data_IF_557915644554
#
_entry.id   IF_557915644554
#
_cell.length_a   1.000
_cell.length_b   1.000
_cell.length_c   1.000
_cell.angle_alpha   90.00
_cell.angle_beta   90.00
_cell.angle_gamma   90.00
#
_symmetry.space_group_name_H-M   'P 1'
#
loop_
_entity.id
_entity.type
_entity.pdbx_description
1 polymer ?
#
# COMPACT_ATOMS: atom_id res chain seq x y z
N UNK A 1 36.88 -5.62 3.28
CA UNK A 1 36.23 -4.22 3.42
C UNK A 1 35.09 -4.78 3.37
N UNK A 2 34.70 -4.91 4.38
CA UNK A 2 33.07 -5.46 5.21
C UNK A 2 32.16 -4.41 3.97
N UNK A 3 30.49 -4.73 3.56
CA UNK A 3 30.06 -3.77 3.22
C UNK A 3 28.85 -3.63 4.02
N UNK A 4 28.74 -2.38 4.74
CA UNK A 4 27.47 -1.68 5.46
C UNK A 4 26.41 -1.33 4.77
N UNK A 5 24.76 -2.10 5.33
CA UNK A 5 23.65 -1.74 4.89
C UNK A 5 23.07 -0.85 6.17
N UNK A 6 22.31 0.49 5.71
CA UNK A 6 21.97 1.39 6.50
C UNK A 6 20.04 1.09 6.24
N UNK A 7 19.60 0.97 7.21
CA UNK A 7 18.21 1.29 7.06
C UNK A 7 17.69 2.34 8.29
N UNK A 8 17.27 3.14 7.36
CA UNK A 8 15.82 4.07 8.63
C UNK A 8 15.17 3.46 9.50
N UNK A 9 15.76 3.99 10.55
CA UNK A 9 14.78 3.58 12.17
C UNK A 9 13.26 3.74 12.13
N UNK A 10 12.68 4.77 11.13
CA UNK A 10 11.40 5.44 10.71
C UNK A 10 10.71 4.24 10.05
N UNK A 11 11.40 3.24 9.42
CA UNK A 11 10.66 1.96 9.55
C UNK A 11 9.73 1.39 10.25
N UNK A 12 10.20 0.90 11.34
CA UNK A 12 9.42 0.85 12.75
C UNK A 12 8.22 1.45 12.78
N UNK A 13 8.10 2.50 12.45
CA UNK A 13 7.34 3.65 13.33
C UNK A 13 6.43 4.23 11.70
N UNK A 14 6.63 3.83 10.30
CA UNK A 14 5.83 3.59 9.40
C UNK A 14 4.38 3.31 9.46
N UNK A 15 2.99 4.03 8.97
CA UNK A 15 2.21 3.61 9.01
C UNK A 15 1.75 2.46 7.89
N UNK A 16 2.51 2.18 7.02
CA UNK A 16 2.81 1.16 5.98
C UNK A 16 2.83 -0.20 6.87
N UNK A 17 3.68 -0.48 7.78
CA UNK A 17 4.35 -1.30 8.86
C UNK A 17 2.83 -1.85 9.97
N UNK A 18 1.66 -0.89 9.86
CA UNK A 18 0.59 -1.32 10.46
C UNK A 18 0.03 -2.63 10.09
N UNK A 19 -0.12 -3.74 10.53
CA UNK A 19 -0.88 -4.78 10.70
C UNK A 19 -0.12 -5.54 9.52
N UNK A 20 1.36 -5.23 9.59
CA UNK A 20 2.34 -6.83 9.03
C UNK A 20 3.07 -7.72 10.06
N UNK A 21 2.87 -8.78 9.40
CA UNK A 21 3.44 -9.76 10.89
C UNK A 21 4.65 -9.96 11.47
N UNK A 22 5.40 -10.61 11.75
CA UNK A 22 6.31 -10.38 12.55
C UNK A 22 7.76 -11.05 11.33
N UNK A 23 6.96 -12.12 10.66
CA UNK A 23 7.71 -12.87 9.63
C UNK A 23 7.92 -11.75 8.38
N UNK A 24 6.64 -10.61 8.11
CA UNK A 24 6.76 -9.92 6.94
C UNK A 24 8.10 -8.80 6.86
N UNK A 25 7.85 -8.25 8.22
CA UNK A 25 8.97 -7.34 9.09
C UNK A 25 10.55 -7.60 8.95
N UNK A 26 10.68 -9.00 9.37
CA UNK A 26 11.91 -9.73 9.07
C UNK A 26 12.39 -10.15 7.94
N UNK A 27 11.51 -10.40 6.57
CA UNK A 27 11.60 -11.00 5.45
C UNK A 27 12.27 -9.51 4.88
N UNK A 28 11.08 -8.25 4.82
CA UNK A 28 11.40 -7.15 4.64
C UNK A 28 12.93 -6.54 4.66
N UNK A 29 13.31 -6.57 6.24
CA UNK A 29 14.62 -6.27 6.54
C UNK A 29 15.82 -6.99 6.17
N UNK A 30 15.52 -8.99 6.42
CA UNK A 30 16.09 -9.61 5.73
C UNK A 30 16.62 -8.72 4.08
N UNK A 31 15.63 -8.29 3.12
CA UNK A 31 15.34 -8.28 1.43
C UNK A 31 16.49 -6.67 1.70
N UNK A 32 16.26 -6.22 2.43
CA UNK A 32 16.81 -4.65 2.47
C UNK A 32 18.35 -5.09 3.20
N UNK A 33 18.91 -5.72 3.67
CA UNK A 33 20.01 -6.23 4.20
C UNK A 33 20.62 -7.17 3.33
N UNK A 34 20.26 -7.84 2.27
CA UNK A 34 20.53 -9.63 1.60
C UNK A 34 22.09 -9.22 1.40
N UNK A 35 22.92 -10.04 1.34
CA UNK A 35 24.32 -10.46 0.91
C UNK A 35 24.08 -10.00 -0.79
N UNK A 36 23.17 -10.66 -1.26
CA UNK A 36 22.38 -10.17 -2.67
C UNK A 36 22.10 -8.85 -3.21
N UNK A 37 22.03 -7.84 -2.63
CA UNK A 37 21.60 -7.21 -2.34
C UNK A 37 22.36 -5.93 -3.59
N UNK A 38 21.97 -4.78 -4.30
CA UNK A 38 22.86 -4.24 -5.11
C UNK A 38 22.87 -2.75 -4.60
N UNK A 39 23.09 -1.71 -5.51
CA UNK A 39 23.09 -0.63 -5.37
C UNK A 39 21.53 -0.03 -5.72
N UNK A 40 21.08 -0.43 -6.90
CA UNK A 40 19.63 -0.08 -6.95
C UNK A 40 18.55 -0.61 -5.91
N UNK A 41 18.95 -1.57 -5.51
CA UNK A 41 17.47 -2.02 -5.01
C UNK A 41 16.88 -2.72 -5.57
N UNK A 42 17.21 -3.63 -6.62
CA UNK A 42 16.76 -4.27 -7.51
C UNK A 42 17.46 -5.57 -7.92
N UNK A 43 17.33 -6.90 -7.79
CA UNK A 43 18.40 -7.67 -7.67
C UNK A 43 18.07 -9.42 -8.00
N UNK A 44 19.24 -10.15 -8.48
CA UNK A 44 18.45 -11.59 -8.74
C UNK A 44 18.55 -12.45 -7.35
N UNK A 45 17.82 -13.12 -6.90
CA UNK A 45 17.65 -13.84 -5.32
C UNK A 45 17.18 -15.44 -5.49
N UNK A 46 18.05 -16.35 -5.22
CA UNK A 46 17.72 -17.68 -5.15
C UNK A 46 16.80 -17.72 -3.96
N UNK A 47 15.47 -17.97 -3.98
CA UNK A 47 14.48 -18.25 -2.93
C UNK A 47 14.89 -19.07 -1.87
N UNK A 48 15.19 -20.46 -2.27
CA UNK A 48 15.97 -21.34 -1.03
C UNK A 48 16.63 -21.23 -0.44
N UNK A 49 17.86 -20.43 -0.77
CA UNK A 49 19.16 -19.72 -0.62
C UNK A 49 19.13 -18.85 0.83
N UNK A 50 17.53 -17.66 -0.12
CA UNK A 50 16.88 -17.12 1.04
C UNK A 50 15.98 -17.51 2.46
N UNK A 51 15.50 -18.35 2.19
CA UNK A 51 14.48 -19.01 3.21
C UNK A 51 15.79 -19.85 4.19
N UNK A 52 16.40 -20.14 3.72
CA UNK A 52 17.61 -21.30 4.46
C UNK A 52 18.51 -20.37 5.06
N UNK A 53 19.20 -18.91 4.60
CA UNK A 53 19.53 -17.47 5.58
C UNK A 53 18.80 -17.70 6.72
N UNK A 54 17.70 -17.14 6.42
CA UNK A 54 16.05 -17.42 7.43
C UNK A 54 15.67 -18.21 8.12
N UNK A 55 16.36 -19.49 8.21
CA UNK A 55 15.57 -20.34 8.61
C UNK A 55 14.17 -21.30 8.84
N UNK A 56 13.92 -20.68 7.74
CA UNK A 56 12.52 -20.93 7.26
C UNK A 56 12.40 -22.12 5.84
N UNK A 57 11.54 -22.56 5.29
CA UNK A 57 11.21 -22.96 4.23
C UNK A 57 10.97 -22.15 2.85
N UNK A 58 10.84 -22.92 1.75
CA UNK A 58 11.01 -21.80 0.70
C UNK A 58 9.16 -22.14 0.15
N UNK A 59 8.49 -22.75 0.40
CA UNK A 59 7.10 -23.17 -0.49
C UNK A 59 5.97 -22.71 0.96
N UNK A 60 6.40 -24.09 2.02
CA UNK A 60 5.33 -22.73 3.28
C UNK A 60 5.21 -21.98 3.90
N UNK A 61 6.61 -21.23 4.09
CA UNK A 61 6.86 -19.85 4.78
C UNK A 61 7.11 -18.84 3.73
N UNK A 62 8.31 -18.55 3.03
CA UNK A 62 9.20 -17.59 2.33
C UNK A 62 7.95 -17.38 1.26
N UNK A 63 7.67 -17.91 0.25
CA UNK A 63 6.48 -17.49 -0.85
C UNK A 63 5.20 -17.10 -0.17
N UNK A 64 4.89 -17.32 0.50
CA UNK A 64 3.87 -16.81 1.36
C UNK A 64 3.62 -15.75 2.09
N UNK A 65 4.99 -15.42 2.73
CA UNK A 65 5.32 -14.11 3.31
C UNK A 65 5.23 -13.08 2.19
N UNK A 66 6.66 -13.56 0.99
CA UNK A 66 6.86 -12.52 -0.23
C UNK A 66 4.91 -12.24 -0.76
N UNK A 67 4.95 -13.01 -0.89
CA UNK A 67 3.38 -12.83 -1.84
C UNK A 67 2.13 -11.92 -1.39
N UNK A 68 2.60 -12.18 0.26
CA UNK A 68 1.75 -10.59 1.30
C UNK A 68 2.08 -9.71 1.06
N UNK A 69 3.88 -9.25 0.91
CA UNK A 69 4.39 -8.28 0.56
C UNK A 69 4.82 -7.84 -0.89
N UNK A 70 4.45 -8.34 -1.93
CA UNK A 70 3.81 -7.99 -3.15
C UNK A 70 2.42 -7.64 -3.12
N UNK A 71 1.75 -8.35 -2.61
CA UNK A 71 0.44 -8.01 -2.11
C UNK A 71 0.51 -6.52 -2.03
N UNK A 72 1.10 -6.07 -1.06
CA UNK A 72 1.02 -4.69 -0.18
C UNK A 72 2.14 -3.53 -0.52
N UNK A 73 2.92 -4.13 -1.60
CA UNK A 73 3.64 -3.00 -3.00
C UNK A 73 4.59 -3.35 -2.19
N UNK A 74 5.21 -3.63 -1.37
CA UNK A 74 6.44 -3.56 -0.96
C UNK A 74 7.87 -3.96 -1.44
N UNK A 75 7.47 -5.09 -2.03
CA UNK A 75 8.08 -5.53 -3.15
C UNK A 75 7.78 -5.81 -4.22
N UNK A 76 8.23 -6.26 -5.68
CA UNK A 76 7.69 -6.56 -6.86
C UNK A 76 9.02 -7.68 -6.81
N UNK A 77 8.33 -8.81 -7.46
CA UNK A 77 9.12 -10.34 -7.56
C UNK A 77 8.72 -11.35 -9.18
N UNK A 78 9.57 -11.06 -9.93
CA UNK A 78 9.45 -12.02 -10.88
C UNK A 78 10.13 -13.40 -10.82
N UNK A 79 9.31 -14.37 -11.04
CA UNK A 79 9.80 -16.02 -10.63
C UNK A 79 10.40 -16.60 -11.96
N UNK A 80 10.31 -15.53 -12.85
CA UNK A 80 10.82 -16.04 -14.26
C UNK A 80 12.64 -15.85 -14.36
N UNK A 81 12.97 -14.34 -13.58
CA UNK A 81 13.94 -13.92 -13.83
C UNK A 81 14.49 -14.12 -12.73
N UNK A 82 13.91 -14.64 -11.66
CA UNK A 82 14.38 -14.41 -10.06
C UNK A 82 14.94 -13.24 -9.50
N UNK A 83 14.28 -12.03 -10.16
CA UNK A 83 14.29 -10.67 -9.54
C UNK A 83 13.75 -10.75 -8.42
N UNK A 84 14.18 -9.51 -7.38
CA UNK A 84 13.01 -8.85 -6.51
C UNK A 84 13.87 -7.81 -6.37
N UNK A 85 12.30 -6.47 -6.42
CA UNK A 85 12.71 -5.13 -6.06
C UNK A 85 12.08 -4.85 -5.32
N UNK A 86 12.82 -4.03 -4.69
CA UNK A 86 12.24 -3.33 -3.27
C UNK A 86 11.86 -2.15 -3.35
N UNK A 87 10.12 -2.10 -3.30
CA UNK A 87 10.11 -0.50 -3.61
C UNK A 87 10.53 0.68 -2.51
N UNK A 88 10.60 0.25 -1.56
CA UNK A 88 10.84 1.03 0.18
C UNK A 88 12.62 1.39 -0.41
N UNK A 89 12.69 0.70 -0.76
CA UNK A 89 14.93 1.29 -1.05
C UNK A 89 15.26 2.12 -1.11
N UNK A 90 14.67 3.40 -1.94
CA UNK A 90 15.01 4.88 -1.55
C UNK A 90 14.83 5.27 -0.48
N UNK A 91 13.72 4.51 0.69
CA UNK A 91 13.53 5.57 2.34
C UNK A 91 14.84 5.07 3.06
N UNK A 92 15.65 4.12 2.53
CA UNK A 92 16.60 3.79 3.05
C UNK A 92 18.43 3.88 2.61
N UNK A 93 18.00 4.25 1.49
CA UNK A 93 19.47 4.47 0.53
C UNK A 93 19.02 5.59 -0.14
N UNK A 94 20.11 6.45 -0.75
CA UNK A 94 19.88 7.78 -1.39
C UNK A 94 20.16 7.50 -2.92
N UNK A 95 18.73 7.79 -3.65
CA UNK A 95 18.84 7.88 -5.41
C UNK A 95 20.04 9.12 -5.97
N UNK A 96 20.61 9.85 -5.22
CA UNK A 96 21.91 10.72 -5.42
C UNK A 96 22.54 10.49 -5.24
N UNK A 97 22.71 9.54 -4.41
CA UNK A 97 24.54 8.66 -4.01
C UNK A 97 24.82 7.75 -4.97
N UNK A 98 23.63 7.04 -5.37
CA UNK A 98 23.42 6.24 -6.36
C UNK A 98 23.80 6.44 -8.12
N UNK A 99 23.06 7.71 -8.42
CA UNK A 99 23.75 8.62 -9.54
C UNK A 99 25.05 8.71 -9.50
N UNK A 100 25.48 9.42 -8.65
CA UNK A 100 26.49 10.12 -8.51
C UNK A 100 27.56 9.49 -8.97
N UNK A 101 28.62 10.39 -9.56
CA UNK A 101 29.65 10.13 -10.93
C UNK A 101 30.33 8.76 -10.09
N UNK A 102 30.81 8.24 -9.14
CA UNK A 102 31.64 7.69 -8.30
C UNK A 102 31.06 6.38 -8.75
N UNK A 103 29.66 6.39 -8.68
CA UNK A 103 28.84 4.63 -8.82
C UNK A 103 27.58 4.96 -9.89
N UNK A 104 27.56 5.86 -10.46
CA UNK A 104 26.87 6.06 -11.88
C UNK A 104 26.92 4.96 -12.79
N UNK A 105 27.95 4.87 -13.43
CA UNK A 105 28.01 3.41 -14.70
C UNK A 105 27.65 1.94 -13.46
N UNK A 106 28.32 1.50 -12.79
CA UNK A 106 27.92 0.21 -11.90
C UNK A 106 26.48 0.59 -11.53
N UNK A 107 25.71 1.52 -11.68
CA UNK A 107 24.56 1.71 -11.18
C UNK A 107 23.65 1.66 -12.60
N UNK A 108 24.01 1.91 -13.37
CA UNK A 108 23.25 2.10 -15.08
C UNK A 108 23.48 0.69 -15.64
N UNK A 109 24.86 -0.18 -15.67
CA UNK A 109 25.31 -1.60 -15.37
C UNK A 109 23.64 -2.15 -14.71
N UNK A 110 23.72 -2.31 -13.12
CA UNK A 110 22.65 -2.71 -12.62
C UNK A 110 20.80 -2.69 -12.98
N UNK A 111 20.91 -1.44 -13.65
CA UNK A 111 19.45 -0.97 -14.04
C UNK A 111 19.62 -2.27 -15.65
N UNK A 112 20.60 -1.77 -16.25
CA UNK A 112 20.33 -2.42 -17.67
C UNK A 112 19.74 -4.14 -16.99
N UNK A 113 20.70 -4.65 -16.22
CA UNK A 113 20.03 -6.41 -15.93
C UNK A 113 18.83 -6.33 -15.40
N UNK A 114 18.02 -5.16 -15.20
CA UNK A 114 16.70 -5.90 -14.93
C UNK A 114 15.42 -5.98 -16.01
N UNK A 115 15.08 -6.91 -15.25
CA UNK A 115 13.54 -7.12 -16.29
C UNK A 115 12.99 -6.61 -17.39
N UNK A 116 12.98 -6.67 -18.11
CA UNK A 116 12.90 -5.72 -18.84
C UNK A 116 11.08 -4.32 -18.70
N UNK A 117 10.06 -5.72 -18.77
CA UNK A 117 9.31 -5.29 -18.10
C UNK A 117 8.80 -4.15 -16.90
N UNK A 118 10.46 -4.01 -16.38
CA UNK A 118 10.66 -3.62 -14.98
C UNK A 118 11.51 -2.08 -15.29
N UNK A 119 11.97 -2.19 -16.41
CA UNK A 119 12.99 -1.03 -16.67
C UNK A 119 12.39 0.39 -16.38
N UNK A 120 11.55 0.49 -16.97
CA UNK A 120 10.63 1.56 -17.58
C UNK A 120 10.06 2.21 -16.14
N UNK A 121 9.58 1.30 -15.61
CA UNK A 121 8.62 2.09 -14.46
C UNK A 121 9.95 2.17 -13.08
N UNK A 122 11.10 1.27 -13.27
CA UNK A 122 12.01 1.28 -12.39
C UNK A 122 12.62 2.42 -12.47
N UNK A 123 13.25 3.31 -13.52
CA UNK A 123 13.27 4.32 -14.37
C UNK A 123 12.61 5.52 -14.05
N UNK A 124 11.59 5.62 -14.25
CA UNK A 124 10.39 6.80 -13.52
C UNK A 124 10.80 6.89 -12.44
N UNK A 125 10.36 5.35 -11.39
CA UNK A 125 10.51 5.81 -9.93
C UNK A 125 12.06 6.71 -9.62
N UNK A 126 12.62 5.64 -9.91
CA UNK A 126 14.04 6.73 -9.79
C UNK A 126 14.30 8.16 -10.12
N UNK A 127 13.75 8.52 -11.08
CA UNK A 127 13.56 10.02 -11.48
C UNK A 127 12.53 10.70 -11.15
N UNK A 128 11.70 10.16 -10.33
CA UNK A 128 10.73 10.74 -9.03
C UNK A 128 11.29 11.21 -7.55
N UNK A 129 12.17 10.37 -7.52
CA UNK A 129 12.97 9.98 -5.80
C UNK A 129 14.08 11.36 -6.13
N UNK A 130 14.51 11.88 -7.04
CA UNK A 130 15.52 12.93 -7.68
C UNK A 130 15.15 14.28 -7.26
N UNK A 131 15.62 15.20 -6.64
CA UNK A 131 14.95 16.85 -6.86
C UNK A 131 14.54 17.20 -7.69
N UNK A 132 13.37 17.72 -8.11
CA UNK A 132 13.12 18.20 -9.30
C UNK A 132 13.76 19.17 -9.94
N UNK A 133 14.70 19.79 -9.99
CA UNK A 133 15.77 20.53 -10.28
C UNK A 133 16.94 20.44 -10.37
N UNK A 134 17.24 18.62 -9.87
CA UNK A 134 19.20 18.15 -9.47
C UNK A 134 18.97 18.34 -11.27
N UNK A 135 20.46 18.58 -11.72
CA UNK A 135 20.67 17.96 -13.11
C UNK A 135 20.69 15.92 -13.26
N UNK A 136 20.67 15.32 -12.38
CA UNK A 136 20.91 14.10 -12.46
C UNK A 136 19.50 13.57 -12.34
N UNK A 137 18.84 14.28 -13.02
CA UNK A 137 17.00 14.00 -13.58
C UNK A 137 17.29 13.70 -14.78
N UNK A 138 17.98 14.73 -15.71
CA UNK A 138 18.57 14.94 -16.96
C UNK A 138 19.27 13.66 -17.21
N UNK A 139 20.57 13.45 -16.56
CA UNK A 139 21.24 12.85 -16.72
C UNK A 139 21.09 11.06 -16.73
N UNK A 140 20.22 10.59 -16.15
CA UNK A 140 19.34 9.20 -16.10
C UNK A 140 18.63 9.23 -17.21
N UNK A 141 17.60 10.21 -17.49
CA UNK A 141 17.01 10.57 -18.43
C UNK A 141 17.25 10.13 -19.99
N UNK A 142 18.50 11.00 -19.85
CA UNK A 142 19.23 10.99 -21.64
C UNK A 142 19.77 9.17 -21.76
N UNK A 143 20.45 8.78 -20.42
CA UNK A 143 21.04 7.43 -20.47
C UNK A 143 20.08 6.28 -21.15
N UNK A 144 18.95 6.35 -20.33
CA UNK A 144 17.74 5.29 -20.85
C UNK A 144 17.15 6.05 -21.90
N UNK A 145 17.43 6.98 -22.90
CA UNK A 145 16.68 7.15 -23.93
C UNK A 145 15.10 8.18 -23.00
N UNK A 146 14.93 8.59 -21.98
CA UNK A 146 13.71 9.34 -21.74
C UNK A 146 13.66 10.90 -22.02
N UNK A 147 12.30 11.20 -22.64
CA UNK A 147 12.06 12.16 -23.02
C UNK A 147 11.97 13.41 -21.81
N UNK A 148 12.69 14.44 -21.10
CA UNK A 148 12.46 15.19 -20.10
C UNK A 148 11.04 16.32 -20.00
N UNK A 149 11.41 16.53 -21.51
CA UNK A 149 10.48 17.83 -22.35
C UNK A 149 9.55 17.00 -22.49
N UNK A 150 8.03 16.50 -21.60
CA UNK A 150 6.75 16.76 -21.91
C UNK A 150 6.51 17.94 -20.55
N UNK A 151 5.92 18.92 -20.23
CA UNK A 151 4.96 19.37 -19.85
C UNK A 151 3.86 18.47 -20.10
N UNK A 152 3.68 18.26 -18.73
CA UNK A 152 2.40 16.87 -19.13
C UNK A 152 1.01 17.43 -19.49
N UNK A 153 1.00 17.35 -20.85
CA UNK A 153 -0.14 17.48 -21.63
C UNK A 153 -0.55 16.28 -21.52
N UNK A 154 -2.16 15.89 -21.01
CA UNK A 154 -2.63 14.55 -20.82
C UNK A 154 -2.83 13.60 -22.62
N UNK A 155 -2.29 12.45 -22.51
CA UNK A 155 -2.66 11.71 -23.68
C UNK A 155 -3.99 11.97 -24.25
N UNK A 156 -4.43 12.26 -25.48
CA UNK A 156 -6.22 11.99 -26.29
C UNK A 156 -5.42 10.66 -26.10
N UNK A 157 -6.38 10.00 -25.41
CA UNK A 157 -6.75 8.15 -25.85
C UNK A 157 -7.56 8.21 -27.11
N UNK A 158 -7.53 7.18 -28.41
CA UNK A 158 -8.05 6.81 -29.42
C UNK A 158 -9.71 6.63 -29.20
N UNK A 159 -10.61 7.77 -29.61
CA UNK A 159 -12.36 7.21 -29.36
C UNK A 159 -12.20 6.41 -30.07
N UNK A 160 -12.43 5.14 -29.21
CA UNK A 160 -13.40 3.98 -29.70
C UNK A 160 -14.86 4.31 -29.71
N UNK A 161 -15.81 3.64 -30.67
CA UNK A 161 -17.04 3.97 -30.50
C UNK A 161 -17.65 3.00 -29.91
N UNK A 162 -18.90 3.21 -28.72
CA UNK A 162 -19.95 1.86 -28.91
C UNK A 162 -20.70 2.99 -27.75
N UNK A 163 -22.33 2.66 -28.47
CA UNK A 163 -23.21 3.81 -28.20
C UNK A 163 -23.96 3.22 -26.67
N UNK A 164 -25.02 4.31 -26.20
CA UNK A 164 -25.20 3.97 -24.37
C UNK A 164 -26.49 3.64 -24.37
N UNK A 165 -26.92 3.61 -22.92
CA UNK A 165 -28.15 3.91 -22.17
C UNK A 165 -27.82 1.84 -21.13
N UNK A 166 -28.12 1.86 -20.17
CA UNK A 166 -29.33 1.66 -19.42
C UNK A 166 -29.85 2.43 -18.05
N UNK A 167 -30.93 2.85 -17.89
CA UNK A 167 -30.94 3.95 -17.10
C UNK A 167 -31.47 3.12 -15.79
N UNK A 168 -31.04 3.61 -14.74
CA UNK A 168 -31.91 2.29 -13.60
C UNK A 168 -31.77 4.28 -12.27
N UNK A 169 -32.94 5.04 -12.37
CA UNK A 169 -33.01 5.46 -11.24
C UNK A 169 -33.72 5.10 -10.13
N UNK A 170 -33.33 5.00 -8.83
CA UNK A 170 -34.14 4.69 -7.54
C UNK A 170 -34.22 5.81 -6.85
N UNK A 171 -35.09 6.24 -5.84
CA UNK A 171 -35.02 7.96 -4.95
C UNK A 171 -35.27 7.02 -3.65
N UNK A 172 -34.88 7.48 -2.81
CA UNK A 172 -35.24 7.24 -1.43
C UNK A 172 -34.80 8.50 -0.67
N UNK A 173 -35.54 9.15 -0.27
CA UNK A 173 -35.77 10.83 0.71
C UNK A 173 -36.13 10.24 2.20
N UNK A 174 -35.53 10.62 3.63
CA UNK A 174 -35.45 10.46 4.59
C UNK A 174 -35.44 11.57 6.05
N UNK A 175 -36.12 12.35 7.16
CA UNK A 175 -36.52 13.31 6.89
C UNK A 175 -37.46 13.31 8.09
N UNK A 176 -36.96 13.93 9.30
CA UNK A 176 -35.85 15.39 10.16
C UNK A 176 -35.42 15.46 11.18
N UNK A 177 -34.17 15.88 11.79
CA UNK A 177 -33.73 16.71 12.65
C UNK A 177 -34.08 15.71 13.93
N UNK A 178 -33.23 16.36 15.53
CA UNK A 178 -32.19 17.61 15.68
C UNK A 178 -32.08 16.82 16.34
N UNK A 179 -30.35 16.68 16.63
CA UNK A 179 -29.13 17.06 17.62
C UNK A 179 -27.54 16.82 17.33
N UNK A 180 -26.85 17.95 17.36
CA UNK A 180 -25.23 18.03 17.43
C UNK A 180 -24.64 16.60 17.10
N UNK A 181 -23.49 16.88 16.54
CA UNK A 181 -22.68 15.90 16.15
C UNK A 181 -22.78 14.56 15.46
N UNK A 182 -23.12 14.82 13.77
CA UNK A 182 -23.07 13.94 13.11
C UNK A 182 -22.47 13.74 11.84
N UNK A 183 -20.92 13.97 11.50
CA UNK A 183 -20.71 13.82 9.85
C UNK A 183 -21.27 12.10 9.84
N UNK A 184 -22.41 12.07 8.86
CA UNK A 184 -22.61 10.17 8.23
C UNK A 184 -21.85 10.40 7.39
N UNK A 185 -21.49 9.22 6.53
CA UNK A 185 -20.98 9.02 5.47
C UNK A 185 -20.27 9.59 4.31
N UNK A 186 -19.06 10.01 4.68
CA UNK A 186 -17.82 10.29 3.90
C UNK A 186 -16.63 9.39 4.03
N UNK A 187 -16.20 8.76 3.64
CA UNK A 187 -14.56 7.85 4.26
C UNK A 187 -13.62 9.18 3.92
N UNK A 188 -13.45 10.02 5.00
CA UNK A 188 -11.92 10.74 4.68
C UNK A 188 -10.94 10.08 4.44
N UNK A 189 -10.11 9.96 3.31
CA UNK A 189 -8.38 9.87 3.46
C UNK A 189 -7.50 9.91 4.52
N UNK A 190 -7.05 8.79 5.57
CA UNK A 190 -7.07 9.12 6.87
C UNK A 190 -5.53 9.13 6.93
N UNK A 191 -4.77 9.94 5.40
CA UNK A 191 -3.36 10.45 5.37
C UNK A 191 -3.95 12.11 5.91
N UNK A 192 -5.07 12.56 5.70
CA UNK A 192 -5.41 14.36 6.08
C UNK A 192 -5.17 14.60 7.72
N UNK A 193 -4.85 15.73 8.42
CA UNK A 193 -4.54 16.14 9.79
C UNK A 193 -6.58 16.46 9.86
N UNK A 194 -6.79 16.75 11.23
CA UNK A 194 -8.05 16.75 11.67
C UNK A 194 -8.33 18.49 10.66
N UNK A 195 -7.52 19.32 10.77
CA UNK A 195 -7.34 20.62 10.36
C UNK A 195 -8.08 20.52 8.83
N UNK A 196 -6.91 20.03 7.88
CA UNK A 196 -7.62 19.40 6.41
C UNK A 196 -9.07 18.91 6.43
N UNK A 197 -9.22 18.12 7.05
CA UNK A 197 -10.55 17.22 7.50
C UNK A 197 -11.76 18.34 6.89
N UNK A 198 -11.59 19.04 8.57
CA UNK A 198 -12.97 20.34 8.03
C UNK A 198 -12.56 21.03 7.05
N UNK A 199 -11.51 21.34 6.48
CA UNK A 199 -11.66 22.40 5.14
C UNK A 199 -12.08 21.35 4.21
N UNK A 200 -11.84 19.98 4.00
CA UNK A 200 -12.31 19.05 2.89
C UNK A 200 -13.99 19.11 3.28
N UNK A 201 -14.41 18.80 4.42
CA UNK A 201 -15.94 19.35 4.06
C UNK A 201 -16.64 20.39 4.16
N UNK A 202 -16.02 21.41 4.49
CA UNK A 202 -16.39 23.00 3.57
C UNK A 202 -16.21 22.91 2.24
N UNK A 203 -15.34 22.18 1.58
CA UNK A 203 -15.39 22.34 -0.12
C UNK A 203 -15.89 21.12 -0.44
N UNK A 204 -16.61 20.38 -0.17
CA UNK A 204 -17.54 19.14 -0.44
C UNK A 204 -19.12 19.75 -0.24
N UNK A 205 -19.30 21.00 0.36
CA UNK A 205 -20.87 21.33 1.22
C UNK A 205 -21.36 21.35 -0.51
N UNK A 206 -22.38 20.85 -0.47
CA UNK A 206 -23.77 21.23 -1.33
C UNK A 206 -22.76 20.18 -2.69
N UNK A 207 -22.15 19.42 -2.38
CA UNK A 207 -22.18 18.16 -3.53
C UNK A 207 -22.74 16.90 -2.79
N UNK A 208 -23.87 16.55 -3.89
CA UNK A 208 -24.24 15.45 -3.28
C UNK A 208 -23.51 14.00 -2.82
N UNK A 209 -23.82 13.51 -2.00
CA UNK A 209 -23.03 12.34 -0.90
C UNK A 209 -22.30 11.37 -1.73
N UNK A 210 -23.41 10.84 -2.92
CA UNK A 210 -22.11 9.88 -3.92
C UNK A 210 -21.09 10.36 -4.50
N UNK A 211 -21.33 11.69 -5.15
CA UNK A 211 -19.98 12.46 -5.91
C UNK A 211 -19.06 13.12 -4.68
N UNK A 212 -19.47 13.29 -3.68
CA UNK A 212 -18.21 14.03 -3.04
C UNK A 212 -17.56 12.49 -2.25
N UNK A 213 -18.35 11.18 -2.16
CA UNK A 213 -17.53 10.03 -1.92
C UNK A 213 -16.66 10.14 -3.22
N UNK A 214 -17.08 10.20 -4.58
CA UNK A 214 -16.04 9.47 -5.40
C UNK A 214 -15.13 10.25 -5.71
N UNK A 215 -14.90 11.99 -5.46
CA UNK A 215 -13.70 12.69 -5.51
C UNK A 215 -12.68 12.39 -4.37
N UNK A 216 -13.16 12.24 -3.04
CA UNK A 216 -12.70 11.42 -1.67
C UNK A 216 -11.60 10.08 -2.24
N UNK A 217 -12.58 9.48 -3.22
CA UNK A 217 -11.63 8.21 -3.58
C UNK A 217 -10.70 8.29 -4.31
N UNK A 218 -10.65 9.39 -5.37
CA UNK A 218 -10.17 10.30 -6.45
C UNK A 218 -8.97 10.78 -5.23
N UNK A 219 -8.85 11.68 -4.64
CA UNK A 219 -7.74 12.21 -4.01
C UNK A 219 -7.13 11.19 -3.20
N UNK A 220 -8.15 9.86 -2.56
CA UNK A 220 -6.71 8.96 -1.77
C UNK A 220 -6.08 8.40 -3.21
N UNK A 221 -6.81 7.92 -4.30
CA UNK A 221 -6.03 7.26 -5.64
C UNK A 221 -4.57 7.95 -5.72
N UNK A 222 -4.95 9.11 -6.13
CA UNK A 222 -3.54 10.25 -5.98
C UNK A 222 -3.04 10.34 -4.74
N UNK A 223 -3.33 10.58 -3.76
CA UNK A 223 -2.51 10.52 -2.90
C UNK A 223 -1.71 9.05 -2.79
N UNK A 224 -1.99 8.00 -3.15
CA UNK A 224 -1.41 6.84 -3.26
C UNK A 224 -0.70 6.52 -4.20
N UNK A 225 -0.60 7.72 -5.44
CA UNK A 225 0.55 7.61 -5.96
C UNK A 225 1.26 8.78 -6.00
N UNK A 226 2.66 8.68 -5.51
CA UNK A 226 3.44 9.42 -5.43
C UNK A 226 4.18 10.26 -6.16
N UNK A 227 4.31 11.93 -6.22
CA UNK A 227 4.64 12.79 -7.03
C UNK A 227 3.61 13.46 -7.51
N UNK A 228 2.04 12.88 -7.73
CA UNK A 228 0.89 13.38 -8.58
C UNK A 228 0.89 14.71 -7.77
N UNK A 229 0.42 15.16 -6.69
CA UNK A 229 -0.07 16.30 -5.96
C UNK A 229 1.69 17.34 -5.63
N UNK A 230 1.27 18.37 -6.67
CA UNK A 230 2.72 19.11 -6.41
C UNK A 230 2.12 20.49 -5.64
N UNK A 231 0.74 20.56 -5.33
CA UNK A 231 0.16 21.02 -3.95
C UNK A 231 -0.23 20.59 -2.69
N UNK A 232 -0.86 21.23 -2.15
CA UNK A 232 -1.70 21.00 -0.65
C UNK A 232 -2.49 20.26 -2.02
N UNK A 233 -2.73 18.91 -0.62
CA UNK A 233 -4.05 17.99 -0.71
C UNK A 233 -6.12 19.04 -0.84
N UNK A 234 -5.87 19.61 -0.45
CA UNK A 234 -6.86 20.37 -0.28
C UNK A 234 -7.11 21.38 -1.51
N UNK A 235 -6.10 22.15 -2.26
CA UNK A 235 -6.30 22.78 -3.18
C UNK A 235 -6.40 21.85 -4.34
N UNK A 236 -5.93 20.48 -4.59
CA UNK A 236 -6.26 19.42 -5.47
C UNK A 236 -7.88 18.96 -5.37
N UNK A 237 -8.33 19.08 -3.94
CA UNK A 237 -9.67 18.75 -4.23
C UNK A 237 -10.13 19.38 -4.48
N UNK A 238 -10.31 21.18 -4.70
CA UNK A 238 -10.84 21.97 -4.54
C UNK A 238 -10.65 22.18 -6.68
N UNK A 239 -9.86 21.79 -7.17
CA UNK A 239 -9.79 21.61 -8.30
C UNK A 239 -10.79 20.70 -8.54
N UNK A 240 -10.59 19.66 -8.36
CA UNK A 240 -11.85 18.29 -8.80
C UNK A 240 -13.21 18.45 -8.43
N UNK A 241 -13.24 19.64 -7.58
CA UNK A 241 -15.04 19.63 -7.33
C UNK A 241 -15.55 20.66 -8.16
N UNK A 242 -14.51 21.44 -8.95
CA UNK A 242 -14.67 22.47 -9.98
C UNK A 242 -14.79 21.43 -11.50
N UNK A 243 -13.97 21.10 -11.84
CA UNK A 243 -14.30 19.82 -12.45
C UNK A 243 -15.46 18.94 -12.59
N UNK A 244 -15.68 18.94 -11.69
CA UNK A 244 -17.35 18.29 -11.09
C UNK A 244 -17.98 19.09 -11.37
N UNK A 245 -18.05 20.38 -10.63
CA UNK A 245 -19.94 21.27 -11.34
C UNK A 245 -19.74 21.69 -12.35
N UNK A 246 -18.67 21.72 -13.57
CA UNK A 246 -18.56 21.51 -14.72
C UNK A 246 -18.76 20.41 -16.08
N UNK A 247 -19.18 19.19 -15.14
CA UNK A 247 -19.28 17.91 -15.91
C UNK A 247 -18.09 17.78 -16.65
N UNK A 248 -16.91 17.96 -16.07
CA UNK A 248 -15.51 17.56 -16.48
C UNK A 248 -14.81 16.87 -15.83
N UNK A 249 -15.09 15.93 -14.84
CA UNK A 249 -14.85 14.68 -14.00
C UNK A 249 -15.38 13.53 -14.19
N UNK A 250 -14.02 12.82 -14.45
CA UNK A 250 -14.22 11.12 -14.69
C UNK A 250 -13.18 11.01 -13.80
N UNK A 251 -14.02 9.69 -12.92
CA UNK A 251 -12.84 9.07 -12.16
C UNK A 251 -12.30 8.02 -12.80
N UNK A 252 -10.60 7.99 -12.45
CA UNK A 252 -9.36 7.14 -12.69
C UNK A 252 -9.08 6.57 -11.79
N UNK A 253 -7.89 7.01 -10.86
CA UNK A 253 -7.65 7.08 -9.35
C UNK A 253 -7.92 6.53 -8.49
N UNK A 254 -9.36 6.75 -8.34
CA UNK A 254 -10.41 6.90 -7.50
C UNK A 254 -11.36 5.34 -7.85
N UNK A 255 -11.26 4.65 -9.04
CA UNK A 255 -12.10 3.69 -9.02
C UNK A 255 -11.43 2.47 -7.98
N UNK A 256 -10.16 1.68 -8.21
CA UNK A 256 -9.39 1.07 -7.22
C UNK A 256 -10.14 0.89 -5.89
N UNK A 257 -9.86 2.65 -5.07
CA UNK A 257 -10.63 3.36 -3.91
C UNK A 257 -11.97 2.75 -3.50
N UNK A 258 -12.69 3.12 -4.63
CA UNK A 258 -14.02 2.81 -4.24
C UNK A 258 -14.57 1.70 -4.46
N UNK A 259 -13.99 0.63 -5.30
CA UNK A 259 -14.03 -0.76 -4.78
C UNK A 259 -13.63 -1.31 -3.86
N UNK A 260 -12.05 -1.16 -3.50
CA UNK A 260 -11.69 -1.75 -2.05
C UNK A 260 -12.80 -1.37 -0.55
N UNK A 261 -13.20 0.09 -1.11
CA UNK A 261 -14.59 0.30 -0.24
C UNK A 261 -15.86 -0.15 0.01
N UNK A 262 -16.16 -0.49 -1.18
CA UNK A 262 -17.54 -1.37 -1.57
C UNK A 262 -17.12 -2.66 -0.74
N UNK A 263 -16.11 -3.32 -1.07
CA UNK A 263 -15.74 -4.59 -0.67
C UNK A 263 -15.49 -5.08 1.25
N UNK A 264 -14.84 -3.79 1.57
CA UNK A 264 -14.99 -3.77 3.13
C UNK A 264 -16.60 -3.72 3.62
N UNK A 265 -17.26 -2.69 2.76
CA UNK A 265 -18.37 -2.41 3.35
C UNK A 265 -19.14 -3.90 2.92
N UNK A 266 -19.17 -4.33 2.19
CA UNK A 266 -19.82 -6.10 2.18
C UNK A 266 -19.26 -7.04 3.27
N UNK A 267 -18.16 -6.92 3.36
CA UNK A 267 -17.45 -7.96 4.68
C UNK A 267 -18.13 -7.34 5.90
N UNK A 268 -17.57 -6.43 6.02
CA UNK A 268 -18.53 -5.72 7.20
C UNK A 268 -20.32 -5.85 7.52
N UNK A 269 -20.97 -6.21 6.76
CA UNK A 269 -22.29 -6.54 6.91
C UNK A 269 -22.30 -8.43 6.60
N UNK A 270 -21.25 -8.57 6.28
CA UNK A 270 -21.60 -10.35 6.49
C UNK A 270 -21.42 -10.68 7.60
N UNK A 271 -20.44 -9.72 8.80
CA UNK A 271 -20.06 -10.28 9.57
C UNK A 271 -20.77 -9.73 10.60
N UNK A 272 -21.86 -9.08 10.46
CA UNK A 272 -23.06 -8.86 11.40
C UNK A 272 -24.14 -9.82 11.44
N UNK A 273 -24.43 -10.66 10.41
CA UNK A 273 -25.46 -11.61 9.88
C UNK A 273 -25.07 -12.99 10.56
N UNK A 274 -24.10 -13.14 10.89
CA UNK A 274 -23.89 -14.16 11.29
C UNK A 274 -24.19 -14.69 12.94
N UNK A 275 -25.12 -15.23 13.09
CA UNK A 275 -25.81 -15.68 14.28
C UNK A 275 -25.19 -15.79 15.55
N UNK A 276 -25.28 -15.45 16.63
CA UNK A 276 -24.10 -15.43 17.87
C UNK A 276 -23.82 -16.84 18.48
N UNK A 277 -22.89 -17.33 18.11
CA UNK A 277 -22.48 -18.54 18.93
C UNK A 277 -22.94 -18.62 20.08
N UNK A 278 -24.46 -19.65 20.46
CA UNK A 278 -24.53 -19.30 22.14
C UNK A 278 -23.10 -19.44 23.12
N UNK A 279 -23.02 -18.99 23.84
CA UNK A 279 -21.78 -18.85 24.89
C UNK A 279 -22.30 -20.15 25.55
N UNK A 280 -21.80 -21.20 25.88
CA UNK A 280 -21.99 -22.25 26.33
C UNK A 280 -20.92 -22.51 26.99
N UNK A 281 -21.04 -22.62 28.41
CA UNK A 281 -19.96 -22.96 28.96
C UNK A 281 -18.68 -23.50 29.44
N UNK A 282 -18.00 -22.17 28.81
CA UNK A 282 -16.66 -21.64 29.72
C UNK A 282 -16.65 -21.81 31.19
N UNK A 283 -17.67 -21.81 31.86
CA UNK A 283 -17.66 -22.12 32.93
C UNK A 283 -17.47 -23.43 33.50
N UNK A 284 -18.34 -24.48 33.02
CA UNK A 284 -18.17 -25.65 33.24
C UNK A 284 -16.86 -26.70 33.37
N UNK A 285 -16.28 -26.23 31.88
CA UNK A 285 -15.01 -26.81 31.47
C UNK A 285 -13.57 -26.56 32.61
N UNK A 286 -14.20 -25.18 32.61
CA UNK A 286 -13.14 -24.74 34.33
C UNK A 286 -13.22 -25.55 35.48
N UNK A 287 -14.95 -25.60 35.78
CA UNK A 287 -14.65 -26.53 36.71
C UNK A 287 -14.44 -27.88 36.42
N UNK A 288 -14.50 -29.02 34.81
CA UNK A 288 -14.10 -29.90 35.25
C UNK A 288 -12.88 -30.30 35.00
N UNK A 289 -11.71 -29.17 34.82
CA UNK A 289 -10.58 -29.34 34.89
C UNK A 289 -9.97 -29.36 36.31
N UNK A 290 -10.48 -28.24 37.02
CA UNK A 290 -10.46 -27.96 38.64
C UNK A 290 -10.38 -29.62 39.36
N UNK A 291 -11.62 -30.16 38.95
CA UNK A 291 -11.74 -31.44 39.71
C UNK A 291 -11.00 -32.52 39.22
N UNK A 292 -10.79 -32.43 37.71
CA UNK A 292 -9.64 -33.22 37.42
C UNK A 292 -8.13 -33.41 37.85
N UNK A 293 -7.98 -32.06 38.26
CA UNK A 293 -6.76 -31.93 39.29
C UNK A 293 -6.80 -32.34 40.65
N UNK A 294 -7.75 -31.76 41.35
CA UNK A 294 -7.46 -32.48 42.52
C UNK A 294 -7.76 -33.66 43.10
N UNK A 295 -8.36 -34.57 42.12
CA UNK A 295 -8.64 -36.05 42.30
C UNK A 295 -7.35 -37.30 42.12
N UNK A 296 -6.38 -36.23 40.62
CA UNK A 296 -5.40 -36.73 40.66
C UNK A 296 -4.09 -36.86 42.34
N UNK A 297 -4.72 -35.48 42.81
CA UNK A 297 -3.51 -35.30 43.98
C UNK A 297 -3.62 -35.99 45.33
N UNK A 298 -4.73 -36.56 45.21
CA UNK A 298 -5.77 -37.49 46.13
C UNK A 298 -4.86 -38.86 46.16
N UNK A 299 -4.82 -39.34 44.79
CA UNK A 299 -4.55 -41.17 44.58
C UNK A 299 -3.20 -41.19 44.54
N UNK A 300 -2.23 -39.81 44.96
CA UNK A 300 -0.78 -39.82 44.87
C UNK A 300 -0.38 -40.18 46.15
N UNK A 301 -1.26 -40.01 46.76
CA UNK A 301 -1.07 -40.13 48.94
C UNK A 301 -1.25 -41.28 49.47
N UNK A 302 -1.71 -42.75 48.77
CA UNK A 302 -2.44 -43.93 49.13
C UNK A 302 -1.39 -45.40 48.65
N UNK A 303 -0.24 -44.90 47.98
CA UNK A 303 0.31 -46.28 47.69
C UNK A 303 1.47 -45.97 47.87
N UNK A 304 1.83 -46.39 49.33
CA UNK A 304 3.13 -46.35 50.29
C UNK A 304 2.89 -47.35 51.43
N UNK A 305 2.48 -48.66 51.41
CA UNK A 305 2.35 -49.42 52.43
C UNK A 305 3.23 -50.29 51.95
#
# INVERSE_FOLDING_TARGET
>A
MSRQRVINDGFWRSNRMAGRTVEDRYALFYFLTSPFSNIVGAYEIVISIAASEMGWDSESQMLPVMKRLVDAGYIAYDPESQFVWIRDWWEHNSPKMAVSSKLQQKTFEQIAQLPESWRDAYIIDLIDRLPTQDPLRTTVATEFGYPMDRVSIGYPYPTDRSLPNTTINTRANSISTPTNKVVHSLYLPSALSSTEQADVCRLLAGVPLSDAQMLLDELAGTLMRTGVIKTSPIRYLAGLVKHHKTGDFTPAAGVVISAQRKQRQLKSSQDKDEPPVPSTDAGAHLAAIKASIQNRSSKASTTSV
#
